data_IF_587866150791
#
_entry.id   IF_587866150791
#
_cell.length_a   1.000
_cell.length_b   1.000
_cell.length_c   1.000
_cell.angle_alpha   90.00
_cell.angle_beta   90.00
_cell.angle_gamma   90.00
#
_symmetry.space_group_name_H-M   'P 1'
#
loop_
_entity.id
_entity.type
_entity.pdbx_description
1 polymer ?
#
# COMPACT_ATOMS: atom_id res chain seq x y z
N UNK A 1 -39.93 15.08 31.63
CA UNK A 1 -40.85 14.33 30.24
C UNK A 1 -39.49 14.82 29.18
N UNK A 2 -39.32 15.60 29.15
CA UNK A 2 -38.71 16.24 27.81
C UNK A 2 -37.41 15.72 27.78
N UNK A 3 -36.51 14.99 28.90
CA UNK A 3 -35.21 15.40 28.78
C UNK A 3 -34.75 13.68 28.29
N UNK A 4 -35.40 12.77 28.06
CA UNK A 4 -35.11 11.55 27.32
C UNK A 4 -34.85 11.64 25.99
N UNK A 5 -35.12 12.40 25.77
CA UNK A 5 -34.58 12.78 24.80
C UNK A 5 -33.44 13.77 24.09
N UNK A 6 -33.00 14.61 24.87
CA UNK A 6 -31.50 14.55 24.91
C UNK A 6 -30.37 13.54 24.63
N UNK A 7 -30.94 12.62 25.81
CA UNK A 7 -29.91 11.45 25.52
C UNK A 7 -29.41 10.62 24.82
N UNK A 8 -30.81 10.57 23.37
CA UNK A 8 -30.27 10.19 22.72
C UNK A 8 -29.79 10.81 21.57
N UNK A 9 -29.61 12.08 21.33
CA UNK A 9 -29.37 12.49 20.51
C UNK A 9 -27.30 12.51 21.04
N UNK A 10 -27.56 12.38 22.39
CA UNK A 10 -26.01 12.35 22.46
C UNK A 10 -25.49 10.94 22.20
N UNK A 11 -26.20 10.00 21.95
CA UNK A 11 -25.45 9.07 22.11
C UNK A 11 -24.53 8.63 20.45
N UNK A 12 -26.13 9.35 19.59
CA UNK A 12 -25.64 9.32 18.72
C UNK A 12 -24.71 9.94 17.49
N UNK A 13 -24.35 11.24 18.28
CA UNK A 13 -23.32 11.97 17.67
C UNK A 13 -22.40 10.78 18.19
N UNK A 14 -21.65 10.44 18.98
CA UNK A 14 -20.96 9.38 19.56
C UNK A 14 -20.79 8.44 18.82
N UNK A 15 -20.96 7.73 18.15
CA UNK A 15 -21.49 6.58 17.51
C UNK A 15 -20.73 7.49 15.98
N UNK A 16 -21.44 8.36 15.54
CA UNK A 16 -21.07 8.81 14.34
C UNK A 16 -19.87 8.89 14.10
N UNK A 17 -18.80 9.42 15.05
CA UNK A 17 -17.60 9.78 14.52
C UNK A 17 -16.56 8.58 14.97
N UNK A 18 -16.68 7.88 15.68
CA UNK A 18 -16.01 6.87 15.92
C UNK A 18 -15.72 5.69 14.77
N UNK A 19 -16.40 5.31 13.54
CA UNK A 19 -15.97 5.00 12.53
C UNK A 19 -15.23 5.74 11.40
N UNK A 20 -15.29 6.99 11.65
CA UNK A 20 -14.63 7.95 10.98
C UNK A 20 -13.21 8.24 11.23
N UNK A 21 -13.01 7.83 12.03
CA UNK A 21 -11.12 7.90 12.44
C UNK A 21 -10.84 6.83 12.36
N UNK A 22 -11.71 5.32 12.58
CA UNK A 22 -10.75 4.43 12.06
C UNK A 22 -10.59 4.14 10.76
N UNK A 23 -10.17 4.29 9.74
CA UNK A 23 -9.34 4.43 8.41
C UNK A 23 -8.83 3.06 8.77
N UNK A 24 -8.78 1.93 8.35
CA UNK A 24 -7.90 0.97 8.55
C UNK A 24 -6.69 1.32 7.13
N UNK A 25 -5.56 0.77 7.46
CA UNK A 25 -4.75 0.44 6.07
C UNK A 25 -4.96 -0.49 5.08
N UNK A 26 -5.02 -0.17 4.38
CA UNK A 26 -5.31 -1.00 3.01
C UNK A 26 -4.12 -2.10 2.44
N UNK A 27 -4.43 -3.25 1.84
CA UNK A 27 -3.20 -3.84 1.07
C UNK A 27 -3.32 -3.74 -0.17
N UNK A 28 -2.62 -3.30 -0.93
CA UNK A 28 -2.18 -3.32 -2.73
C UNK A 28 -1.70 -4.31 -2.77
N UNK A 29 -1.56 -5.04 -4.27
CA UNK A 29 -1.11 -6.13 -4.60
C UNK A 29 -0.22 -5.28 -6.11
N UNK A 30 0.76 -5.65 -5.58
CA UNK A 30 1.93 -5.83 -7.45
C UNK A 30 2.00 -6.97 -7.95
N UNK A 31 1.91 -7.52 -9.37
CA UNK A 31 2.44 -8.96 -9.19
C UNK A 31 3.30 -8.17 -10.30
N UNK A 32 4.73 -9.42 -10.22
CA UNK A 32 5.90 -9.24 -11.54
C UNK A 32 5.15 -10.07 -12.29
N UNK A 33 5.17 -10.03 -13.52
CA UNK A 33 4.82 -10.68 -14.62
C UNK A 33 5.21 -10.60 -15.93
N UNK A 34 5.87 -10.94 -16.63
CA UNK A 34 6.85 -10.89 -17.94
C UNK A 34 7.62 -9.25 -17.73
N UNK A 35 8.46 -9.39 -16.90
CA UNK A 35 9.70 -8.13 -16.63
C UNK A 35 9.02 -7.01 -16.17
N UNK A 36 7.79 -6.88 -15.75
CA UNK A 36 7.29 -5.78 -15.50
C UNK A 36 6.48 -5.67 -14.70
N UNK A 37 6.06 -4.48 -13.59
CA UNK A 37 5.55 -4.41 -12.13
C UNK A 37 4.15 -3.92 -13.29
N UNK A 38 3.16 -5.17 -12.64
CA UNK A 38 1.93 -4.28 -13.23
C UNK A 38 0.45 -4.43 -11.66
N UNK A 39 -0.21 -3.32 -11.22
CA UNK A 39 0.14 -2.00 -12.38
C UNK A 39 1.30 -1.40 -12.19
N UNK A 40 1.77 -0.80 -13.27
CA UNK A 40 3.06 -0.22 -12.88
C UNK A 40 3.23 1.32 -12.04
N UNK A 41 1.66 1.80 -12.13
CA UNK A 41 1.75 3.14 -11.02
C UNK A 41 0.33 2.42 -10.47
N UNK A 42 0.43 2.60 -9.26
CA UNK A 42 -0.53 3.24 -7.97
C UNK A 42 -0.40 4.03 -6.92
N UNK A 43 -1.55 4.37 -6.76
CA UNK A 43 -1.83 5.48 -5.41
C UNK A 43 -2.42 4.66 -4.76
N UNK A 44 -2.20 4.94 -3.47
CA UNK A 44 -2.29 4.30 -2.30
C UNK A 44 -2.18 5.23 -1.26
N UNK A 45 -2.73 5.37 0.31
CA UNK A 45 -2.46 6.32 1.83
C UNK A 45 -1.41 5.79 2.62
N UNK A 46 -1.05 7.13 2.92
CA UNK A 46 0.04 6.73 3.60
C UNK A 46 -0.22 5.68 4.69
N UNK A 47 0.49 4.78 5.13
CA UNK A 47 0.45 3.68 6.09
C UNK A 47 0.00 2.49 5.31
N UNK A 48 -0.57 2.28 4.19
CA UNK A 48 -0.81 1.36 3.12
C UNK A 48 0.26 0.25 3.32
N UNK A 49 0.02 -1.01 3.01
CA UNK A 49 0.66 -2.25 2.61
C UNK A 49 0.58 -2.37 0.86
N UNK A 50 1.70 -2.26 0.26
CA UNK A 50 2.19 -3.28 -1.01
C UNK A 50 2.38 -4.15 -0.58
N UNK A 51 1.98 -5.48 -1.37
CA UNK A 51 2.13 -6.73 -1.48
C UNK A 51 2.97 -6.88 -2.87
N UNK A 52 3.94 -7.24 -2.94
CA UNK A 52 4.93 -7.91 -4.45
C UNK A 52 5.28 -8.85 -4.55
N UNK A 53 4.06 -9.80 -5.95
CA UNK A 53 4.45 -11.19 -5.97
C UNK A 53 5.05 -11.03 -6.84
N UNK A 54 6.02 -12.28 -7.28
CA UNK A 54 7.08 -12.25 -8.62
C UNK A 54 6.66 -13.73 -9.02
N UNK A 55 5.84 -13.34 -10.11
CA UNK A 55 5.35 -14.67 -10.88
C UNK A 55 6.28 -15.44 -11.94
N UNK A 56 6.85 -14.73 -12.33
CA UNK A 56 8.28 -14.67 -13.56
C UNK A 56 9.11 -15.92 -12.74
N UNK A 57 9.41 -16.60 -14.25
CA UNK A 57 10.83 -17.69 -13.70
C UNK A 57 11.40 -16.84 -12.90
N UNK A 58 12.53 -15.63 -12.91
CA UNK A 58 13.98 -14.63 -13.30
C UNK A 58 12.96 -14.36 -12.01
N UNK A 59 14.41 -14.30 -11.17
CA UNK A 59 14.30 -13.40 -9.70
C UNK A 59 14.56 -11.65 -10.15
N UNK A 60 13.35 -11.28 -8.88
CA UNK A 60 13.16 -10.21 -9.28
C UNK A 60 12.93 -9.20 -8.11
N UNK A 61 13.37 -7.81 -7.66
CA UNK A 61 12.97 -7.12 -6.30
C UNK A 61 12.13 -5.91 -6.36
N UNK A 62 11.81 -5.47 -5.84
CA UNK A 62 11.18 -4.38 -5.98
C UNK A 62 11.49 -3.07 -4.69
N UNK A 63 12.41 -2.07 -5.45
CA UNK A 63 13.56 -0.74 -4.58
C UNK A 63 13.19 0.56 -5.12
N UNK A 64 12.62 0.83 -4.09
CA UNK A 64 12.63 2.22 -3.98
C UNK A 64 14.15 2.86 -4.15
N UNK A 65 13.94 3.82 -5.22
CA UNK A 65 14.86 4.56 -5.37
C UNK A 65 15.34 5.47 -4.47
N UNK A 66 14.61 5.84 -2.76
CA UNK A 66 15.09 6.58 -2.44
C UNK A 66 15.22 5.86 -0.98
N UNK A 67 15.77 4.90 -1.21
CA UNK A 67 15.61 3.66 -0.18
C UNK A 67 13.96 3.18 1.03
N UNK A 68 13.29 3.97 0.76
CA UNK A 68 12.38 3.82 1.75
C UNK A 68 11.22 2.45 1.30
N UNK A 69 11.73 1.26 0.51
CA UNK A 69 11.34 0.17 0.58
C UNK A 69 12.67 -1.03 -0.18
N UNK A 70 12.15 -1.82 0.05
CA UNK A 70 13.05 -2.74 -0.78
C UNK A 70 12.87 -4.08 -0.52
N UNK A 71 12.16 -5.12 -1.12
CA UNK A 71 11.38 -6.80 -1.32
C UNK A 71 13.01 -7.39 -0.84
N UNK A 72 14.04 -7.22 -1.17
CA UNK A 72 14.81 -8.03 -1.55
C UNK A 72 14.38 -8.78 -2.74
N UNK A 73 15.57 -9.77 -3.36
CA UNK A 73 15.44 -11.08 -4.12
C UNK A 73 13.90 -11.75 -3.81
N UNK A 74 13.01 -11.52 -4.92
CA UNK A 74 12.21 -12.96 -4.95
C UNK A 74 12.24 -13.66 -6.23
N UNK A 75 12.40 -14.66 -5.90
CA UNK A 75 12.33 -16.14 -6.68
C UNK A 75 10.73 -16.12 -7.09
N UNK A 76 10.43 -16.84 -7.98
CA UNK A 76 9.50 -17.24 -8.76
C UNK A 76 8.49 -17.94 -7.30
N UNK A 77 7.24 -17.09 -7.10
CA UNK A 77 6.05 -17.47 -6.34
C UNK A 77 6.34 -17.13 -4.97
N UNK A 78 7.34 -16.32 -4.74
CA UNK A 78 7.70 -15.23 -3.96
C UNK A 78 6.81 -14.24 -3.72
N UNK A 79 6.62 -13.39 -2.24
CA UNK A 79 6.23 -12.70 -1.96
C UNK A 79 6.78 -11.66 -0.97
N UNK A 80 6.41 -10.43 -1.16
CA UNK A 80 6.76 -9.66 0.04
C UNK A 80 6.19 -8.42 0.49
N UNK A 81 5.68 -7.63 2.00
CA UNK A 81 5.06 -6.90 2.51
C UNK A 81 5.71 -5.87 2.44
N UNK A 82 5.38 -4.40 1.77
CA UNK A 82 5.92 -3.54 2.45
C UNK A 82 5.23 -2.30 2.93
N UNK A 83 5.50 -1.54 3.57
CA UNK A 83 4.57 -0.08 4.11
C UNK A 83 4.97 0.79 4.00
N UNK A 84 4.08 2.01 3.20
CA UNK A 84 5.26 3.22 2.88
C UNK A 84 4.14 4.07 3.64
N UNK A 85 4.77 5.07 4.36
CA UNK A 85 4.32 6.33 5.93
C UNK A 85 4.48 7.56 5.05
N UNK A 86 5.17 7.80 4.21
CA UNK A 86 5.56 9.28 3.81
C UNK A 86 4.62 9.22 2.63
N UNK A 87 4.14 10.85 2.37
CA UNK A 87 3.37 11.04 1.14
C UNK A 87 4.47 11.24 0.09
N UNK A 88 3.78 11.60 -1.24
CA UNK A 88 4.72 11.83 -2.35
C UNK A 88 4.88 10.67 -3.21
N UNK A 89 5.52 11.28 -4.03
CA UNK A 89 5.78 9.57 -5.30
C UNK A 89 7.25 9.72 -5.30
N UNK A 90 6.98 7.74 -4.96
CA UNK A 90 8.04 6.91 -4.96
C UNK A 90 8.44 6.14 -6.42
N UNK A 91 9.29 6.36 -6.98
CA UNK A 91 10.12 5.52 -8.17
C UNK A 91 10.49 4.27 -7.59
N UNK A 92 10.50 2.97 -8.24
CA UNK A 92 11.12 2.23 -7.95
C UNK A 92 11.31 1.10 -8.95
N UNK A 93 12.28 0.19 -8.72
CA UNK A 93 12.63 -0.18 -9.71
C UNK A 93 13.11 -1.90 -9.28
N UNK A 94 13.55 -2.60 -10.01
CA UNK A 94 13.89 -4.28 -10.22
C UNK A 94 15.58 -3.66 -10.16
N UNK A 95 16.13 -4.35 -8.90
CA UNK A 95 18.17 -4.04 -9.15
C UNK A 95 18.72 -5.39 -9.82
N UNK A 96 18.05 -5.63 -10.61
CA UNK A 96 18.37 -7.21 -11.87
C UNK A 96 17.99 -6.95 -12.99
N UNK A 97 17.19 -5.75 -12.98
CA UNK A 97 16.55 -5.48 -14.47
C UNK A 97 16.08 -3.81 -14.11
N UNK A 98 17.13 -3.42 -14.43
CA UNK A 98 16.83 -1.67 -14.44
C UNK A 98 15.70 -1.03 -15.27
N UNK A 99 15.56 -2.16 -16.55
CA UNK A 99 14.42 -1.60 -17.61
C UNK A 99 13.24 -1.50 -16.55
N UNK A 100 12.93 -2.34 -15.11
CA UNK A 100 11.96 -2.49 -14.48
C UNK A 100 11.43 -1.00 -14.15
N UNK A 101 10.70 -0.77 -13.97
CA UNK A 101 10.27 0.15 -12.92
C UNK A 101 8.84 0.47 -12.99
N UNK A 102 8.32 0.43 -11.72
CA UNK A 102 7.31 1.39 -11.23
C UNK A 102 6.98 2.24 -10.64
N UNK A 103 5.69 3.00 -10.30
CA UNK A 103 6.25 4.29 -9.40
C UNK A 103 4.48 3.96 -8.31
N UNK A 104 4.94 4.22 -7.03
CA UNK A 104 3.48 4.73 -6.00
C UNK A 104 3.55 5.86 -5.75
N UNK A 105 2.56 6.26 -5.70
CA UNK A 105 1.79 8.15 -5.42
C UNK A 105 1.12 7.91 -3.88
N UNK A 106 1.88 8.29 -2.95
CA UNK A 106 1.03 8.19 -1.60
C UNK A 106 0.60 9.42 -1.46
N UNK A 107 -0.54 8.93 -0.57
CA UNK A 107 -1.38 10.51 -0.42
C UNK A 107 -1.65 10.73 0.67
#
# INVERSE_FOLDING_TARGET
MTNRIASFAAALACLAMLPAGAALAADHTVTISGFAFQPAAITIAAGDTITFVNEDGAPHTATADDGSFDTGRLDKGDSASVTVASAGAIDYKCNFHSSMKGTVTVQ
#
